data_IF_336402252070
#
_entry.id   IF_336402252070
#
_cell.length_a   1.000
_cell.length_b   1.000
_cell.length_c   1.000
_cell.angle_alpha   90.00
_cell.angle_beta   90.00
_cell.angle_gamma   90.00
#
_symmetry.space_group_name_H-M   'P 1'
#
loop_
_entity.id
_entity.type
_entity.pdbx_description
1 polymer ?
#
# COMPACT_ATOMS: atom_id res chain seq x y z
N UNK A 1 -16.61 -35.61 7.82
CA UNK A 1 -16.18 -35.28 7.11
C UNK A 1 -17.38 -34.22 5.60
N UNK A 2 -16.84 -32.86 5.57
CA UNK A 2 -18.19 -31.76 5.16
C UNK A 2 -17.57 -32.08 3.70
N UNK A 3 -18.97 -32.73 3.12
CA UNK A 3 -18.81 -32.36 1.53
C UNK A 3 -17.80 -31.46 0.92
N UNK A 4 -17.42 -31.40 -0.12
CA UNK A 4 -16.18 -30.59 -1.09
C UNK A 4 -17.08 -29.28 -1.38
N UNK A 5 -18.23 -30.08 -1.91
CA UNK A 5 -19.74 -28.37 -2.46
C UNK A 5 -20.26 -28.07 -1.62
N UNK A 6 -19.94 -28.19 -0.11
CA UNK A 6 -20.36 -27.08 1.60
C UNK A 6 -19.34 -26.60 1.10
N UNK A 7 -17.92 -26.50 1.15
CA UNK A 7 -16.90 -25.47 1.90
C UNK A 7 -16.54 -25.00 0.19
N UNK A 8 -17.03 -25.22 -0.79
CA UNK A 8 -17.04 -24.29 -1.94
C UNK A 8 -17.97 -23.35 -1.95
N UNK A 9 -19.23 -23.72 -1.45
CA UNK A 9 -20.39 -22.69 -1.12
C UNK A 9 -20.04 -21.69 0.04
N UNK A 10 -19.74 -22.28 0.94
CA UNK A 10 -18.92 -21.32 1.85
C UNK A 10 -17.68 -20.31 1.54
N UNK A 11 -16.87 -20.88 0.67
CA UNK A 11 -16.10 -19.87 0.10
C UNK A 11 -16.75 -18.80 -1.12
N UNK A 12 -17.17 -19.18 -1.87
CA UNK A 12 -18.05 -18.12 -2.73
C UNK A 12 -19.07 -17.40 -1.99
N UNK A 13 -19.80 -17.60 -0.64
CA UNK A 13 -20.72 -17.17 0.14
C UNK A 13 -19.95 -15.95 0.56
N UNK A 14 -18.52 -15.76 1.16
CA UNK A 14 -17.23 -15.31 1.81
C UNK A 14 -16.77 -14.49 0.44
N UNK A 15 -16.30 -14.75 -0.41
CA UNK A 15 -16.10 -14.02 -0.93
C UNK A 15 -16.56 -13.44 -2.46
N UNK A 16 -18.24 -13.36 -2.08
CA UNK A 16 -19.33 -12.46 -3.17
C UNK A 16 -18.92 -11.05 -2.58
N UNK A 17 -19.22 -11.18 -1.47
CA UNK A 17 -18.93 -9.08 -0.73
C UNK A 17 -17.55 -8.60 -1.71
N UNK A 18 -16.79 -9.45 -1.68
CA UNK A 18 -15.31 -9.22 -1.83
C UNK A 18 -15.64 -8.73 -3.26
N UNK A 19 -15.64 -9.67 -3.90
CA UNK A 19 -15.51 -9.47 -5.78
C UNK A 19 -16.69 -8.30 -5.99
N UNK A 20 -17.71 -8.10 -5.66
CA UNK A 20 -18.41 -7.35 -5.53
C UNK A 20 -17.78 -5.74 -5.37
N UNK A 21 -17.45 -6.22 -4.23
CA UNK A 21 -16.55 -4.29 -3.81
C UNK A 21 -15.72 -4.47 -4.76
N UNK A 22 -14.25 -5.12 -4.88
CA UNK A 22 -13.50 -5.19 -6.23
C UNK A 22 -14.32 -4.53 -7.16
N UNK A 23 -14.98 -5.03 -7.95
CA UNK A 23 -15.81 -4.51 -8.98
C UNK A 23 -16.25 -3.10 -8.84
N UNK A 24 -16.99 -2.69 -7.73
CA UNK A 24 -17.13 -1.22 -7.42
C UNK A 24 -15.83 -0.37 -7.60
N UNK A 25 -14.74 -0.59 -7.09
CA UNK A 25 -13.74 -0.13 -7.44
C UNK A 25 -13.28 0.01 -8.92
N UNK A 26 -13.23 -0.79 -9.65
CA UNK A 26 -12.98 -1.24 -10.73
C UNK A 26 -13.88 -0.31 -11.97
N UNK A 27 -15.46 0.06 -12.07
CA UNK A 27 -16.27 0.23 -12.82
C UNK A 27 -16.40 1.70 -12.97
N UNK A 28 -15.74 2.59 -11.83
CA UNK A 28 -15.31 4.18 -12.12
C UNK A 28 -13.68 3.91 -12.92
N UNK A 29 -12.82 3.44 -12.70
CA UNK A 29 -11.57 3.27 -13.45
C UNK A 29 -11.83 2.65 -15.09
N UNK A 30 -13.05 1.95 -15.35
CA UNK A 30 -13.00 1.66 -16.90
C UNK A 30 -14.34 2.78 -17.14
N UNK A 31 -15.40 3.57 -16.60
CA UNK A 31 -16.35 4.19 -16.72
C UNK A 31 -15.06 5.46 -16.98
N UNK A 32 -14.01 5.92 -16.96
CA UNK A 32 -13.06 6.79 -17.31
C UNK A 32 -12.26 6.67 -18.48
N UNK A 33 -11.65 5.19 -18.69
CA UNK A 33 -11.64 4.60 -19.85
C UNK A 33 -12.31 5.07 -20.87
N UNK A 34 -13.84 4.44 -20.71
CA UNK A 34 -14.91 5.10 -22.08
C UNK A 34 -14.80 6.44 -22.08
N UNK A 35 -14.76 7.09 -21.13
CA UNK A 35 -14.74 8.70 -21.18
C UNK A 35 -13.48 9.09 -22.44
N UNK A 36 -12.25 8.49 -21.74
CA UNK A 36 -10.83 8.88 -22.66
C UNK A 36 -11.04 8.86 -23.85
N UNK A 37 -11.89 6.75 -24.30
CA UNK A 37 -11.46 6.75 -25.36
C UNK A 37 -13.03 7.62 -26.36
N UNK A 38 -14.17 8.58 -25.72
CA UNK A 38 -14.99 9.10 -26.72
C UNK A 38 -14.72 10.59 -26.94
N UNK A 39 -13.42 10.83 -26.07
CA UNK A 39 -12.20 11.81 -26.18
C UNK A 39 -11.37 11.95 -27.68
N UNK A 40 -11.44 10.17 -27.84
CA UNK A 40 -10.54 10.06 -28.93
C UNK A 40 -8.80 9.53 -28.57
N UNK A 41 -8.94 9.98 -27.23
CA UNK A 41 -7.37 9.14 -26.72
C UNK A 41 -7.39 7.44 -27.07
N UNK A 42 -6.14 7.38 -27.14
CA UNK A 42 -5.44 6.21 -26.89
C UNK A 42 -5.65 5.64 -25.95
N UNK A 43 -6.82 4.80 -25.33
CA UNK A 43 -6.50 4.19 -23.86
C UNK A 43 -6.25 2.94 -24.00
N UNK A 44 -5.49 2.14 -25.10
CA UNK A 44 -4.80 0.74 -25.38
C UNK A 44 -3.36 1.02 -26.07
N UNK A 45 -2.68 2.12 -26.25
CA UNK A 45 -1.27 2.05 -26.24
C UNK A 45 -1.14 1.68 -27.87
N UNK A 46 -2.27 1.50 -28.86
CA UNK A 46 -2.41 1.04 -30.29
C UNK A 46 -1.93 2.07 -31.47
N UNK A 47 -1.78 3.27 -30.57
CA UNK A 47 -1.32 4.33 -31.66
C UNK A 47 0.27 4.44 -31.35
N UNK A 48 1.04 4.36 -30.52
CA UNK A 48 2.37 5.00 -29.79
C UNK A 48 3.11 4.41 -30.73
N UNK A 49 4.12 5.85 -31.37
CA UNK A 49 5.11 5.47 -32.45
C UNK A 49 6.48 5.67 -31.55
N UNK A 50 7.43 5.27 -31.98
CA UNK A 50 8.08 4.59 -31.16
C UNK A 50 9.22 6.03 -31.12
N UNK A 51 9.12 6.84 -30.86
CA UNK A 51 8.95 8.25 -30.18
C UNK A 51 9.09 8.27 -28.83
N UNK A 52 7.30 8.18 -28.79
CA UNK A 52 6.42 7.55 -27.37
C UNK A 52 6.87 6.74 -26.68
N UNK A 53 7.73 5.83 -27.35
CA UNK A 53 7.59 4.60 -26.31
C UNK A 53 8.99 5.29 -25.37
N UNK A 54 9.93 5.85 -26.15
CA UNK A 54 10.95 6.81 -25.26
C UNK A 54 10.45 7.39 -23.80
N UNK A 55 9.13 8.41 -24.35
CA UNK A 55 8.72 9.50 -22.53
C UNK A 55 8.15 7.93 -22.13
N UNK A 56 7.53 7.02 -22.12
CA UNK A 56 6.61 6.20 -21.54
C UNK A 56 7.92 5.19 -21.04
N UNK A 57 9.01 4.89 -21.48
CA UNK A 57 9.97 3.99 -20.59
C UNK A 57 10.93 4.74 -19.73
N UNK A 58 10.88 6.54 -19.63
CA UNK A 58 11.12 7.46 -18.88
C UNK A 58 10.19 7.36 -17.76
N UNK A 59 9.23 7.60 -17.51
CA UNK A 59 7.97 7.70 -16.50
C UNK A 59 7.61 5.75 -16.35
N UNK A 60 8.37 4.95 -16.87
CA UNK A 60 7.54 3.26 -16.60
C UNK A 60 8.76 3.02 -16.42
N UNK A 61 9.93 3.15 -15.88
CA UNK A 61 11.29 2.41 -15.88
C UNK A 61 11.26 0.74 -15.14
N UNK A 62 9.93 0.71 -14.64
CA UNK A 62 9.82 -0.15 -13.49
C UNK A 62 8.43 -1.26 -13.82
N UNK A 63 7.72 -1.18 -15.21
CA UNK A 63 6.92 -1.60 -15.60
C UNK A 63 6.71 -2.62 -17.14
N UNK A 64 7.76 -2.76 -17.42
CA UNK A 64 8.48 -3.53 -18.87
C UNK A 64 9.45 -4.24 -18.36
N UNK A 65 9.66 -5.34 -17.78
CA UNK A 65 10.32 -7.17 -18.26
C UNK A 65 9.26 -7.78 -17.96
N UNK A 66 8.52 -8.08 -19.03
CA UNK A 66 7.89 -9.32 -19.40
C UNK A 66 8.16 -9.88 -20.79
N UNK A 67 9.82 -10.63 -19.65
CA UNK A 67 10.28 -11.82 -20.94
C UNK A 67 9.23 -12.94 -20.60
N UNK A 68 8.46 -13.39 -21.59
CA UNK A 68 7.61 -14.07 -21.99
C UNK A 68 7.94 -15.79 -21.52
N UNK A 69 7.92 -16.24 -20.73
CA UNK A 69 8.06 -17.82 -20.37
C UNK A 69 7.04 -18.73 -20.01
N UNK A 70 6.50 -19.14 -21.03
CA UNK A 70 5.55 -20.26 -21.41
C UNK A 70 4.22 -20.50 -20.51
N UNK A 71 3.26 -20.66 -20.61
CA UNK A 71 1.86 -21.25 -20.24
C UNK A 71 0.93 -21.67 -21.59
N UNK A 72 1.26 -22.95 -21.58
CA UNK A 72 0.70 -23.53 -22.95
C UNK A 72 -0.18 -24.39 -22.69
N UNK A 73 -1.45 -23.67 -23.00
CA UNK A 73 -3.30 -24.19 -22.80
C UNK A 73 -3.17 -25.28 -24.58
N UNK A 74 -2.39 -26.67 -24.11
CA UNK A 74 -3.14 -27.13 -25.20
C UNK A 74 -4.38 -28.06 -25.00
N UNK A 75 -5.49 -27.30 -25.47
CA UNK A 75 -7.12 -28.37 -25.53
C UNK A 75 -7.57 -27.72 -26.52
N UNK A 76 -7.10 -28.32 -27.80
CA UNK A 76 -7.68 -28.45 -29.19
C UNK A 76 -9.31 -28.22 -29.43
N UNK A 77 -9.78 -26.92 -30.06
CA UNK A 77 -10.97 -27.05 -30.66
C UNK A 77 -10.26 -27.28 -32.36
N UNK A 78 -10.58 -28.20 -32.68
CA UNK A 78 -10.47 -28.95 -34.15
C UNK A 78 -11.34 -28.42 -35.09
N UNK A 79 -11.82 -27.25 -35.60
CA UNK A 79 -12.35 -26.77 -36.53
C UNK A 79 -12.08 -26.40 -37.86
N UNK A 80 -12.58 -26.89 -38.86
CA UNK A 80 -11.87 -27.18 -40.30
C UNK A 80 -12.15 -25.68 -40.89
N UNK A 81 -10.90 -25.22 -40.71
CA UNK A 81 -11.06 -23.19 -41.45
C UNK A 81 -11.14 -23.91 -42.93
N UNK A 82 -12.63 -23.46 -43.18
CA UNK A 82 -12.49 -22.68 -44.98
C UNK A 82 -11.95 -22.17 -45.47
N UNK A 83 -10.69 -22.50 -46.30
CA UNK A 83 -9.54 -21.44 -46.62
C UNK A 83 -10.27 -20.46 -47.16
N UNK A 84 -11.72 -20.32 -47.91
CA UNK A 84 -12.63 -19.40 -48.22
C UNK A 84 -13.37 -18.29 -48.05
N UNK A 85 -13.50 -18.56 -46.60
CA UNK A 85 -13.91 -17.68 -45.53
C UNK A 85 -12.78 -17.11 -44.69
N UNK A 86 -11.34 -17.72 -44.53
CA UNK A 86 -10.25 -17.11 -44.24
C UNK A 86 -10.15 -15.87 -45.23
N UNK A 87 -10.15 -15.79 -46.32
CA UNK A 87 -9.66 -15.16 -47.29
C UNK A 87 -10.65 -13.91 -48.06
N UNK A 88 -11.59 -14.14 -47.09
CA UNK A 88 -12.75 -13.29 -47.36
C UNK A 88 -12.57 -12.02 -45.84
N UNK A 89 -11.99 -12.73 -44.41
CA UNK A 89 -11.47 -11.95 -43.22
C UNK A 89 -10.57 -11.41 -43.64
N UNK A 90 -9.05 -11.49 -44.45
CA UNK A 90 -8.23 -11.02 -45.10
C UNK A 90 -7.99 -9.48 -45.93
N UNK A 91 -9.13 -9.48 -46.41
CA UNK A 91 -9.68 -7.78 -47.15
C UNK A 91 -11.12 -7.50 -46.01
N UNK A 92 -11.20 -7.38 -45.22
CA UNK A 92 -12.03 -6.58 -44.48
C UNK A 92 -11.00 -5.93 -43.47
N UNK A 93 -11.05 -4.45 -43.39
CA UNK A 93 -10.28 -3.34 -42.71
C UNK A 93 -10.86 -3.96 -40.96
N UNK A 94 -9.72 -5.13 -40.11
CA UNK A 94 -9.72 -4.84 -39.50
C UNK A 94 -10.55 -3.42 -38.04
N UNK A 95 -11.85 -3.61 -38.31
CA UNK A 95 -12.28 -2.45 -37.60
C UNK A 95 -13.34 -2.94 -36.16
N UNK A 96 -12.25 -3.90 -35.74
CA UNK A 96 -12.73 -3.80 -33.86
C UNK A 96 -11.92 -2.97 -33.77
N UNK A 97 -12.20 -1.96 -33.50
CA UNK A 97 -11.54 -0.80 -32.65
C UNK A 97 -12.40 -1.23 -31.60
N UNK A 98 -11.49 -1.93 -30.46
CA UNK A 98 -11.69 -2.14 -28.91
C UNK A 98 -12.36 -1.02 -28.20
N UNK A 99 -13.75 -1.49 -27.82
CA UNK A 99 -14.29 -0.56 -27.71
C UNK A 99 -14.96 -1.18 -25.96
N UNK A 100 -15.18 -0.35 -25.01
CA UNK A 100 -15.52 -0.72 -23.99
C UNK A 100 -16.97 -0.61 -24.40
N UNK A 101 -17.78 -1.34 -23.50
CA UNK A 101 -19.49 -1.55 -23.43
C UNK A 101 -19.64 -0.60 -22.68
N UNK A 102 -20.17 0.24 -23.04
CA UNK A 102 -21.21 1.89 -22.35
C UNK A 102 -22.25 1.22 -21.99
N UNK A 103 -23.08 0.72 -22.90
CA UNK A 103 -24.56 -0.09 -21.95
C UNK A 103 -24.51 -1.14 -21.06
N UNK A 104 -23.62 -2.25 -20.97
CA UNK A 104 -22.96 -2.93 -20.44
C UNK A 104 -22.45 -2.51 -19.34
N UNK A 105 -21.74 -1.29 -19.04
CA UNK A 105 -21.63 -0.68 -17.83
C UNK A 105 -22.27 -0.22 -17.18
N UNK A 106 -23.40 0.77 -18.23
CA UNK A 106 -24.29 1.52 -16.97
C UNK A 106 -25.07 0.20 -16.21
N UNK A 107 -25.66 -1.22 -17.14
CA UNK A 107 -26.15 -1.92 -16.08
C UNK A 107 -25.36 -2.25 -14.91
N UNK A 108 -24.24 -2.49 -15.05
CA UNK A 108 -23.31 -3.04 -13.93
C UNK A 108 -23.52 -2.06 -12.92
N UNK A 109 -23.21 -0.81 -13.22
CA UNK A 109 -23.38 0.74 -11.84
C UNK A 109 -24.35 0.29 -10.99
N UNK A 110 -25.65 0.22 -12.21
CA UNK A 110 -26.92 -0.03 -11.59
C UNK A 110 -27.27 -1.26 -10.84
N UNK A 111 -26.97 -2.35 -11.04
CA UNK A 111 -27.12 -4.00 -10.79
C UNK A 111 -25.89 -3.82 -9.04
N UNK A 112 -24.95 -3.41 -9.62
CA UNK A 112 -23.85 -2.72 -8.12
C UNK A 112 -24.05 -2.00 -6.85
N UNK A 113 -25.09 -0.80 -7.22
CA UNK A 113 -25.49 0.05 -6.79
C UNK A 113 -26.44 -0.87 -5.27
N UNK A 114 -27.53 -1.89 -6.06
CA UNK A 114 -28.52 -2.33 -5.22
C UNK A 114 -27.95 -3.53 -4.72
N UNK A 115 -26.67 -4.65 -5.02
CA UNK A 115 -26.70 -6.09 -5.23
C UNK A 115 -25.59 -6.24 -4.97
N UNK A 116 -25.15 -7.62 -4.53
CA UNK A 116 -23.88 -8.54 -4.18
C UNK A 116 -24.01 -8.98 -5.26
N UNK A 117 -23.11 -9.02 -6.18
CA UNK A 117 -22.71 -10.23 -7.08
C UNK A 117 -21.76 -11.50 -7.01
N UNK A 118 -22.11 -12.70 -7.27
CA UNK A 118 -21.37 -14.23 -6.65
C UNK A 118 -19.52 -13.55 -7.73
N UNK A 119 -18.53 -14.56 -6.99
CA UNK A 119 -17.57 -13.84 -7.32
C UNK A 119 -17.66 -14.29 -9.35
N UNK A 120 -18.23 -15.52 -9.91
CA UNK A 120 -18.43 -15.62 -11.71
C UNK A 120 -19.02 -14.54 -11.93
N UNK A 121 -20.25 -14.02 -11.40
CA UNK A 121 -21.10 -13.12 -12.25
C UNK A 121 -20.19 -11.41 -11.82
N UNK A 122 -19.54 -11.58 -11.31
CA UNK A 122 -18.02 -10.50 -11.20
C UNK A 122 -17.78 -10.32 -12.11
N UNK A 123 -16.53 -11.63 -12.37
CA UNK A 123 -16.07 -11.59 -13.28
C UNK A 123 -16.51 -11.76 -14.53
N UNK A 124 -17.94 -12.27 -15.06
CA UNK A 124 -18.12 -12.10 -16.48
C UNK A 124 -18.34 -11.42 -16.86
N UNK A 125 -18.84 -10.25 -15.77
CA UNK A 125 -20.01 -8.66 -15.79
C UNK A 125 -18.66 -8.14 -16.00
N UNK A 126 -17.08 -7.81 -15.58
CA UNK A 126 -16.11 -6.95 -16.43
C UNK A 126 -15.27 -7.73 -17.10
N UNK A 127 -15.41 -9.11 -17.70
CA UNK A 127 -14.97 -9.17 -19.19
C UNK A 127 -16.26 -8.84 -20.26
N UNK A 128 -17.45 -9.02 -19.67
CA UNK A 128 -18.46 -8.38 -20.48
C UNK A 128 -17.99 -6.75 -20.91
N UNK A 129 -17.61 -6.36 -19.81
CA UNK A 129 -17.59 -4.46 -19.91
C UNK A 129 -15.90 -4.21 -20.89
N UNK A 130 -15.34 -4.96 -20.25
CA UNK A 130 -13.97 -4.65 -20.61
C UNK A 130 -12.80 -5.66 -20.55
N UNK A 131 -12.92 -6.32 -22.11
CA UNK A 131 -12.33 -7.76 -21.97
C UNK A 131 -10.93 -7.67 -22.24
N UNK A 132 -9.79 -6.38 -21.89
CA UNK A 132 -8.55 -6.70 -21.99
C UNK A 132 -8.08 -5.71 -20.65
N UNK A 133 -8.66 -5.51 -19.72
CA UNK A 133 -8.31 -5.34 -18.44
C UNK A 133 -7.40 -5.98 -17.89
N UNK A 134 -6.12 -5.12 -17.76
CA UNK A 134 -5.09 -6.09 -17.24
C UNK A 134 -4.75 -5.52 -15.75
N UNK A 135 -3.84 -6.17 -14.85
CA UNK A 135 -3.84 -5.97 -13.37
C UNK A 135 -2.91 -5.06 -13.30
N UNK A 136 -1.69 -4.53 -14.10
CA UNK A 136 -1.54 -3.52 -14.21
C UNK A 136 -1.59 -2.28 -14.69
N UNK A 137 -2.92 -2.13 -15.88
CA UNK A 137 -3.67 -1.56 -16.03
C UNK A 137 -4.17 -0.50 -14.65
N UNK A 138 -4.68 -1.04 -14.10
CA UNK A 138 -5.88 -0.64 -12.59
C UNK A 138 -5.01 0.69 -12.03
N UNK A 139 -3.82 0.15 -11.69
CA UNK A 139 -3.04 1.88 -11.04
C UNK A 139 -2.93 2.05 -11.52
N UNK A 140 -2.54 2.40 -13.15
CA UNK A 140 -2.43 3.70 -13.95
C UNK A 140 -3.38 4.58 -14.16
N UNK A 141 -4.58 3.54 -14.39
CA UNK A 141 -6.04 4.63 -14.66
C UNK A 141 -6.43 5.00 -13.65
N UNK A 142 -6.54 4.71 -12.28
CA UNK A 142 -6.75 4.63 -11.04
C UNK A 142 -6.27 6.41 -11.03
N UNK A 143 -4.70 6.46 -10.94
CA UNK A 143 -3.98 7.45 -10.89
C UNK A 143 -4.39 8.66 -11.35
N UNK A 144 -5.00 8.44 -12.77
CA UNK A 144 -5.49 9.17 -13.83
C UNK A 144 -6.73 9.60 -13.63
N UNK A 145 -7.85 8.71 -12.93
CA UNK A 145 -9.08 9.43 -12.41
C UNK A 145 -8.86 10.15 -11.48
N UNK A 146 -7.99 9.64 -10.22
CA UNK A 146 -7.98 10.72 -9.17
C UNK A 146 -7.58 11.79 -9.71
N UNK A 147 -6.48 12.67 -10.56
CA UNK A 147 -6.08 13.67 -10.78
C UNK A 147 -7.05 14.19 -12.14
N UNK A 148 -8.06 13.50 -12.67
CA UNK A 148 -8.87 14.11 -13.51
C UNK A 148 -10.14 14.73 -12.53
N UNK A 149 -10.52 13.64 -11.59
CA UNK A 149 -11.32 14.72 -10.31
C UNK A 149 -10.94 15.83 -9.51
N UNK A 150 -9.34 15.93 -9.25
CA UNK A 150 -8.78 16.70 -8.57
C UNK A 150 -7.67 17.58 -9.32
N UNK A 151 -7.98 18.16 -10.52
CA UNK A 151 -6.89 18.49 -11.42
C UNK A 151 -5.91 19.62 -10.83
N UNK A 152 -6.05 19.90 -8.96
CA UNK A 152 -5.31 20.85 -8.42
C UNK A 152 -5.70 20.10 -6.93
N UNK A 153 -4.92 19.11 -6.81
CA UNK A 153 -4.03 18.92 -5.93
C UNK A 153 -2.47 18.56 -5.94
N UNK A 154 -1.65 19.62 -6.06
CA UNK A 154 -0.34 18.85 -5.48
C UNK A 154 0.24 17.67 -6.40
N UNK A 155 1.37 17.49 -7.00
CA UNK A 155 1.96 16.44 -7.39
C UNK A 155 2.68 16.02 -6.22
N UNK A 156 2.26 14.27 -5.51
CA UNK A 156 2.96 13.92 -4.31
C UNK A 156 4.19 14.60 -3.87
N UNK A 157 5.47 14.83 -5.20
CA UNK A 157 6.71 15.09 -5.43
C UNK A 157 6.36 16.85 -4.50
N UNK A 158 5.89 17.89 -4.86
CA UNK A 158 5.56 19.06 -4.70
C UNK A 158 5.73 19.20 -2.73
N UNK A 159 5.27 18.41 -2.30
CA UNK A 159 5.15 18.01 -0.99
C UNK A 159 6.77 17.88 -0.17
N UNK A 160 7.21 16.89 -0.86
CA UNK A 160 8.26 16.55 0.06
C UNK A 160 8.94 17.53 0.31
N UNK A 161 9.59 18.58 -0.77
CA UNK A 161 10.57 19.57 -0.13
C UNK A 161 10.10 20.24 1.48
N UNK A 162 9.08 20.11 2.08
CA UNK A 162 8.68 20.96 2.64
C UNK A 162 9.08 19.59 4.59
N UNK A 163 9.49 18.22 4.06
CA UNK A 163 9.35 17.31 4.93
C UNK A 163 10.64 16.61 5.26
N UNK A 164 11.77 17.57 5.68
CA UNK A 164 12.71 17.02 5.80
C UNK A 164 12.83 16.02 7.15
N UNK A 165 13.78 15.01 7.45
CA UNK A 165 12.77 13.74 8.18
C UNK A 165 13.48 14.61 10.02
N UNK A 166 14.27 15.50 10.19
CA UNK A 166 14.77 15.66 11.25
C UNK A 166 13.08 16.94 11.58
N UNK A 167 12.65 17.61 10.35
CA UNK A 167 11.45 18.25 11.15
C UNK A 167 10.52 17.48 11.24
N UNK A 168 10.37 16.13 10.09
CA UNK A 168 9.10 15.13 11.01
C UNK A 168 9.74 14.86 12.38
N UNK A 169 10.82 14.53 12.58
CA UNK A 169 10.87 13.77 14.27
C UNK A 169 10.76 14.65 15.07
N UNK A 170 10.99 16.31 14.53
CA UNK A 170 10.91 17.12 15.80
C UNK A 170 9.57 17.57 15.92
N UNK A 171 8.55 17.06 15.34
CA UNK A 171 7.40 17.66 14.70
C UNK A 171 6.12 16.10 15.40
N UNK A 172 6.89 14.91 15.04
CA UNK A 172 5.88 13.85 16.09
C UNK A 172 6.93 14.45 17.58
N UNK A 173 7.78 14.36 17.58
CA UNK A 173 8.26 14.19 19.44
C UNK A 173 6.92 15.47 19.98
N UNK A 174 7.43 16.55 19.18
CA UNK A 174 6.97 17.87 19.75
C UNK A 174 4.83 17.46 20.17
N UNK A 175 4.41 16.50 19.26
CA UNK A 175 2.95 16.06 19.70
C UNK A 175 2.55 15.36 20.05
N UNK A 176 3.53 14.17 20.49
CA UNK A 176 3.85 13.77 21.69
C UNK A 176 4.22 14.37 23.33
N UNK A 177 5.05 15.56 23.23
CA UNK A 177 4.41 16.47 24.41
C UNK A 177 3.47 16.98 24.51
N UNK A 178 2.64 17.39 23.75
CA UNK A 178 1.88 18.18 23.59
C UNK A 178 0.42 17.00 23.69
N UNK A 179 0.34 16.13 23.58
CA UNK A 179 -0.79 15.01 24.06
C UNK A 179 -0.45 14.75 25.25
N UNK A 180 0.68 13.87 25.71
CA UNK A 180 1.01 13.05 26.94
C UNK A 180 1.44 14.00 27.66
N UNK A 181 2.36 14.29 27.28
CA UNK A 181 3.69 15.63 27.94
C UNK A 181 5.04 14.71 28.04
N UNK A 182 4.94 13.87 27.07
CA UNK A 182 6.28 12.76 26.90
C UNK A 182 7.26 13.76 26.30
N UNK A 183 8.32 13.57 26.42
CA UNK A 183 9.42 14.03 26.58
C UNK A 183 10.19 13.16 25.60
N UNK A 184 11.17 13.33 24.20
CA UNK A 184 12.06 12.32 23.76
C UNK A 184 13.25 13.21 23.51
N UNK A 185 14.80 12.56 23.88
CA UNK A 185 15.56 13.03 23.83
C UNK A 185 16.51 12.26 23.13
N UNK A 186 17.48 12.56 22.35
CA UNK A 186 18.31 12.31 21.53
C UNK A 186 19.30 11.34 22.31
N UNK A 187 19.88 10.37 22.58
CA UNK A 187 21.41 10.73 23.23
C UNK A 187 22.67 9.92 22.42
N UNK A 188 22.92 11.28 22.09
CA UNK A 188 24.18 11.23 21.35
C UNK A 188 25.65 11.17 21.72
N UNK A 189 25.74 11.71 23.09
CA UNK A 189 27.23 11.26 23.79
C UNK A 189 27.26 9.81 24.32
N UNK A 190 26.55 9.65 24.99
CA UNK A 190 26.54 7.80 25.66
C UNK A 190 25.44 6.96 24.78
N UNK A 191 25.46 7.06 23.77
CA UNK A 191 25.22 5.89 22.82
C UNK A 191 25.71 4.60 22.71
N UNK A 192 24.66 3.45 22.92
CA UNK A 192 24.64 2.45 23.31
C UNK A 192 25.16 1.64 22.04
N UNK A 193 26.19 0.73 21.83
CA UNK A 193 26.45 -0.38 20.86
C UNK A 193 25.24 -0.36 19.82
N UNK A 194 25.35 0.52 18.56
CA UNK A 194 24.36 0.18 17.64
C UNK A 194 25.36 -0.80 16.57
N UNK A 195 23.94 -1.41 15.51
CA UNK A 195 24.80 -2.29 14.71
C UNK A 195 24.84 -1.62 13.06
N UNK A 196 24.65 -0.66 12.88
CA UNK A 196 25.15 0.34 12.18
C UNK A 196 25.38 1.91 12.58
N UNK A 197 26.37 2.83 12.06
CA UNK A 197 26.26 4.12 12.45
C UNK A 197 24.96 5.05 12.11
N UNK A 198 24.24 4.53 10.65
CA UNK A 198 23.03 5.64 11.12
C UNK A 198 21.94 5.36 12.08
N UNK A 199 22.05 4.33 12.57
CA UNK A 199 21.28 3.93 13.83
C UNK A 199 21.14 5.10 14.79
N UNK A 200 20.21 5.72 14.90
CA UNK A 200 20.21 6.82 16.35
C UNK A 200 19.44 6.10 17.53
N UNK A 201 19.73 6.43 18.97
CA UNK A 201 19.31 6.39 20.10
C UNK A 201 18.48 7.19 20.97
N UNK A 202 17.37 6.97 21.33
CA UNK A 202 16.34 8.09 21.87
C UNK A 202 15.67 7.32 23.12
N UNK A 203 16.04 8.25 24.02
CA UNK A 203 15.04 7.75 25.43
C UNK A 203 13.76 8.81 25.85
N UNK A 204 12.84 7.96 26.13
CA UNK A 204 11.06 8.45 26.46
C UNK A 204 11.28 9.25 27.76
N UNK A 205 11.08 10.08 28.13
CA UNK A 205 10.21 10.55 29.53
C UNK A 205 9.14 10.99 29.50
N UNK A 206 8.64 10.72 30.74
CA UNK A 206 7.51 11.29 31.23
C UNK A 206 7.34 12.38 32.58
N UNK A 207 7.74 13.29 32.64
CA UNK A 207 8.48 14.33 33.04
C UNK A 207 9.75 14.14 33.79
N UNK A 208 10.21 13.65 34.97
CA UNK A 208 11.48 13.26 35.27
C UNK A 208 11.99 11.65 35.19
N UNK A 209 10.85 10.79 34.88
CA UNK A 209 10.64 9.08 34.80
C UNK A 209 11.07 8.80 33.03
N UNK A 210 11.90 7.73 33.40
CA UNK A 210 12.52 7.15 31.73
C UNK A 210 11.48 5.97 31.84
N UNK A 211 10.64 6.50 31.15
CA UNK A 211 10.21 4.99 30.67
C UNK A 211 10.45 3.91 29.70
N UNK A 212 11.73 4.16 28.98
CA UNK A 212 12.72 3.23 28.73
C UNK A 212 12.83 4.40 26.85
N UNK A 213 13.78 3.22 26.00
CA UNK A 213 14.27 3.99 25.04
C UNK A 213 14.23 2.78 23.82
N UNK A 214 14.86 3.41 23.06
CA UNK A 214 14.44 3.52 21.26
C UNK A 214 15.23 3.48 20.59
N UNK A 215 15.91 2.61 19.46
CA UNK A 215 16.91 2.77 18.35
C UNK A 215 16.01 3.25 17.11
N UNK A 216 16.19 3.98 16.77
CA UNK A 216 16.07 4.00 15.13
C UNK A 216 16.81 4.05 14.25
N UNK A 217 16.57 3.00 13.06
CA UNK A 217 16.81 2.52 11.39
C UNK A 217 16.22 3.40 10.59
N UNK A 218 16.75 4.43 9.91
CA UNK A 218 16.13 4.82 8.90
C UNK A 218 15.98 4.91 7.64
N UNK A 219 17.03 4.52 7.41
CA UNK A 219 17.95 4.19 5.76
C UNK A 219 17.73 2.85 4.97
N UNK A 220 17.45 2.77 3.90
CA UNK A 220 16.98 1.70 3.21
C UNK A 220 18.45 1.31 2.60
N UNK A 221 18.77 -0.20 3.05
CA UNK A 221 20.50 -0.47 2.11
C UNK A 221 19.82 -1.99 2.18
N UNK A 222 21.35 -2.32 1.44
CA UNK A 222 21.00 -3.67 0.69
C UNK A 222 21.28 -4.90 2.49
N UNK A 223 20.45 -6.06 2.35
CA UNK A 223 20.30 -7.08 3.37
C UNK A 223 19.45 -6.98 4.39
N UNK A 224 18.83 -5.04 4.92
CA UNK A 224 17.78 -4.11 5.54
C UNK A 224 16.07 -4.88 5.33
N UNK A 225 15.71 -5.58 5.97
CA UNK A 225 14.35 -5.39 5.70
C UNK A 225 13.68 -3.75 4.87
N UNK A 226 12.96 -4.19 3.85
CA UNK A 226 12.35 -2.69 3.60
C UNK A 226 11.38 -2.50 3.93
N UNK A 227 10.40 -3.38 4.34
CA UNK A 227 9.26 -2.74 5.25
C UNK A 227 9.24 -2.47 6.81
N UNK A 228 9.01 -1.10 7.29
CA UNK A 228 8.68 -0.15 8.23
C UNK A 228 8.54 -1.90 9.34
N UNK A 229 8.95 -1.77 10.62
CA UNK A 229 9.00 -2.40 11.40
C UNK A 229 8.74 -1.84 12.94
N UNK A 230 8.61 -1.95 14.13
CA UNK A 230 8.49 -2.04 15.39
C UNK A 230 8.75 -3.33 15.93
N UNK A 231 10.01 -3.52 17.08
CA UNK A 231 9.93 -4.71 17.39
C UNK A 231 10.47 -4.03 18.70
N UNK A 232 10.07 -5.03 19.84
CA UNK A 232 10.65 -4.77 21.22
C UNK A 232 11.76 -5.77 21.51
N UNK A 233 13.26 -5.26 22.14
CA UNK A 233 14.77 -5.97 21.92
C UNK A 233 14.17 -6.82 23.60
N UNK A 234 14.06 -5.29 24.33
CA UNK A 234 13.74 -5.84 25.99
C UNK A 234 12.50 -5.27 26.26
N UNK A 235 11.78 -6.29 27.30
CA UNK A 235 9.94 -5.62 27.52
C UNK A 235 10.03 -5.41 29.04
N UNK A 236 9.24 -4.70 29.48
CA UNK A 236 9.40 -4.02 30.72
C UNK A 236 9.14 -5.35 31.45
N UNK A 237 9.91 -5.47 32.64
CA UNK A 237 9.99 -6.15 33.79
C UNK A 237 10.14 -5.79 35.09
N UNK A 238 9.39 -6.29 36.04
CA UNK A 238 10.10 -6.18 37.31
C UNK A 238 10.67 -7.06 37.86
N UNK A 239 11.41 -6.92 38.94
CA UNK A 239 12.42 -7.84 39.35
C UNK A 239 13.33 -8.77 38.55
N UNK A 240 13.53 -8.26 37.50
CA UNK A 240 14.90 -8.74 36.69
C UNK A 240 15.82 -9.34 37.13
N UNK A 241 16.34 -8.76 38.50
CA UNK A 241 17.08 -8.78 39.26
C UNK A 241 16.65 -8.35 40.80
N UNK A 242 16.87 -8.78 41.55
CA UNK A 242 16.10 -8.31 43.25
C UNK A 242 16.03 -7.24 43.23
N UNK A 243 15.32 -6.32 42.90
CA UNK A 243 15.17 -5.24 43.51
C UNK A 243 15.25 -4.68 42.27
N UNK A 244 15.70 -4.41 41.08
CA UNK A 244 15.81 -3.58 40.12
C UNK A 244 14.87 -3.73 38.27
N UNK A 245 13.91 -3.08 38.36
CA UNK A 245 13.09 -2.81 37.27
C UNK A 245 13.85 -2.71 35.64
N UNK A 246 13.69 -3.77 34.52
CA UNK A 246 14.32 -3.51 33.95
C UNK A 246 13.44 -2.72 32.75
N UNK A 247 14.01 -1.53 32.35
CA UNK A 247 13.66 -0.14 31.29
C UNK A 247 13.17 -1.14 29.98
N UNK A 248 12.26 -1.12 29.22
CA UNK A 248 11.95 -1.26 28.08
C UNK A 248 13.11 -0.70 26.81
N UNK A 249 13.52 -1.65 25.90
CA UNK A 249 14.38 -1.21 24.86
C UNK A 249 13.36 -1.58 23.53
N UNK A 250 13.18 -1.25 22.57
CA UNK A 250 12.54 -1.12 21.14
C UNK A 250 13.28 -0.48 20.22
N UNK A 251 13.09 -1.50 18.84
CA UNK A 251 13.77 -1.07 17.96
C UNK A 251 12.98 -0.61 16.53
N UNK A 252 12.63 0.80 16.41
CA UNK A 252 12.05 1.11 15.07
C UNK A 252 13.13 1.25 13.78
N UNK A 253 12.30 0.71 12.70
CA UNK A 253 13.22 0.30 11.39
C UNK A 253 12.53 0.79 10.21
N UNK A 254 12.94 1.61 9.55
CA UNK A 254 11.98 2.43 8.34
C UNK A 254 12.85 1.80 6.74
N UNK A 255 12.42 2.49 5.69
CA UNK A 255 13.43 2.09 4.60
C UNK A 255 13.23 2.95 3.50
N UNK A 256 13.60 4.51 4.32
CA UNK A 256 13.41 5.51 3.92
C UNK A 256 15.24 5.70 3.21
N UNK A 257 14.50 6.37 1.71
CA UNK A 257 16.08 6.70 0.57
C UNK A 257 17.02 7.48 1.58
N UNK A 258 18.77 7.60 1.42
CA UNK A 258 18.94 7.85 1.98
C UNK A 258 19.65 9.05 1.35
N UNK A 259 20.14 10.16 1.77
CA UNK A 259 20.68 11.58 0.82
C UNK A 259 21.63 11.38 0.53
N UNK A 260 21.55 12.16 -0.85
CA UNK A 260 23.27 12.66 -1.15
C UNK A 260 24.23 13.27 -0.08
N UNK A 261 25.33 13.22 0.41
CA UNK A 261 26.22 13.44 0.51
C UNK A 261 26.02 15.58 0.61
N UNK A 262 25.60 15.27 2.19
CA UNK A 262 25.54 16.70 2.34
C UNK A 262 24.24 17.52 2.24
N UNK A 263 23.24 16.74 1.30
CA UNK A 263 21.57 17.42 1.28
C UNK A 263 20.93 16.73 2.53
N UNK A 264 19.38 17.29 2.67
CA UNK A 264 19.20 16.45 3.70
C UNK A 264 17.70 15.50 3.41
N UNK A 265 17.67 14.87 4.62
CA UNK A 265 16.98 13.57 4.21
C UNK A 265 15.30 14.24 4.01
N UNK A 266 15.31 14.45 2.74
CA UNK A 266 13.58 14.36 2.54
C UNK A 266 12.76 13.47 2.01
N UNK A 267 11.66 13.68 2.53
CA UNK A 267 10.92 12.24 2.82
C UNK A 267 9.60 12.81 1.96
N UNK A 268 9.15 11.28 1.43
CA UNK A 268 7.70 11.79 1.39
C UNK A 268 6.21 11.05 1.87
N UNK A 269 5.38 11.45 1.36
CA UNK A 269 4.20 11.58 2.70
C UNK A 269 3.80 10.20 2.68
N UNK A 270 4.44 8.77 2.52
CA UNK A 270 4.32 7.31 2.85
C UNK A 270 5.58 7.48 3.59
N UNK A 271 6.48 7.60 3.62
CA UNK A 271 7.54 7.67 4.55
C UNK A 271 7.51 8.36 5.75
N UNK A 272 6.36 9.79 6.16
CA UNK A 272 6.11 10.53 7.29
C UNK A 272 4.88 9.38 7.62
N UNK A 273 4.08 8.73 6.93
CA UNK A 273 2.79 8.33 7.29
C UNK A 273 3.46 7.12 8.45
N UNK A 274 4.56 6.04 7.64
CA UNK A 274 5.46 5.03 8.15
C UNK A 274 6.02 5.20 9.43
N UNK A 275 6.86 6.42 9.52
CA UNK A 275 7.32 7.31 11.01
C UNK A 275 6.82 7.11 11.88
N UNK A 276 4.95 8.13 11.84
CA UNK A 276 4.05 8.10 12.97
C UNK A 276 3.35 6.75 12.84
N UNK A 277 3.50 6.10 11.80
CA UNK A 277 2.77 4.44 12.47
C UNK A 277 4.01 3.95 13.23
N UNK A 278 4.79 3.81 12.86
CA UNK A 278 5.89 3.03 13.88
C UNK A 278 6.50 3.33 15.35
N UNK A 279 6.40 4.80 15.23
CA UNK A 279 6.37 6.13 16.35
C UNK A 279 5.19 5.24 17.20
N UNK A 280 4.32 5.10 16.68
CA UNK A 280 2.75 4.83 17.77
C UNK A 280 3.07 3.42 18.40
N UNK A 281 3.65 2.44 17.53
CA UNK A 281 3.86 1.04 18.53
C UNK A 281 5.41 1.18 19.45
N UNK A 282 6.13 2.28 18.94
CA UNK A 282 7.40 2.20 19.90
C UNK A 282 6.48 2.69 21.31
N UNK A 283 5.95 3.74 21.19
CA UNK A 283 5.09 4.73 22.39
C UNK A 283 4.35 3.80 23.38
N UNK A 284 3.64 2.88 22.48
CA UNK A 284 2.96 1.72 23.22
C UNK A 284 3.92 0.86 23.92
N UNK A 285 4.67 0.46 23.61
CA UNK A 285 5.80 -0.86 23.81
C UNK A 285 6.49 -0.26 25.05
N UNK A 286 6.83 1.20 25.10
CA UNK A 286 7.85 1.80 26.16
C UNK A 286 6.55 2.41 27.24
N UNK A 287 5.27 3.20 26.94
CA UNK A 287 4.52 3.35 27.74
C UNK A 287 3.84 2.30 28.53
N UNK A 288 3.84 1.08 27.93
CA UNK A 288 3.09 0.30 29.18
C UNK A 288 3.50 -0.49 30.42
N UNK A 289 2.91 -0.04 31.26
CA UNK A 289 3.39 -0.03 32.57
C UNK A 289 3.16 -1.94 33.32
N UNK A 290 2.96 -2.85 32.68
CA UNK A 290 2.92 -3.68 33.21
C UNK A 290 4.11 -4.59 33.11
N UNK A 291 4.43 -5.17 34.02
CA UNK A 291 5.32 -5.84 34.79
C UNK A 291 5.57 -7.06 34.45
N UNK A 292 4.75 -7.73 33.69
CA UNK A 292 4.58 -9.36 33.32
C UNK A 292 4.97 -9.39 31.76
N UNK A 293 6.59 -9.89 31.80
CA UNK A 293 7.52 -10.08 30.82
C UNK A 293 6.05 -10.77 29.30
N UNK A 294 5.20 -11.69 29.52
CA UNK A 294 4.77 -12.84 29.06
C UNK A 294 3.18 -11.39 28.37
N UNK A 295 3.04 -10.29 29.48
CA UNK A 295 1.87 -9.20 28.95
C UNK A 295 2.49 -7.59 28.37
N UNK A 296 3.87 -7.69 28.80
CA UNK A 296 4.39 -6.40 28.38
C UNK A 296 4.28 -6.16 27.15
N UNK A 297 4.21 -4.84 26.36
CA UNK A 297 4.30 -3.94 25.27
C UNK A 297 2.86 -4.73 24.57
N UNK A 298 2.83 -5.08 23.02
CA UNK A 298 1.85 -5.17 22.36
C UNK A 298 1.63 -6.98 22.20
N UNK A 299 2.14 -7.70 23.50
CA UNK A 299 2.74 -9.54 23.11
C UNK A 299 0.92 -10.26 23.05
N UNK A 300 0.09 -9.09 23.71
CA UNK A 300 -1.50 -10.24 24.60
C UNK A 300 -2.17 -9.13 23.74
N UNK A 301 -2.20 -8.21 22.80
CA UNK A 301 -3.06 -7.87 21.94
C UNK A 301 -3.41 -8.13 20.95
N UNK A 302 -4.75 -8.58 20.30
CA UNK A 302 -5.09 -9.11 19.17
C UNK A 302 -4.49 -7.92 18.36
N UNK A 303 -4.69 -8.64 17.10
CA UNK A 303 -3.16 -8.50 15.79
C UNK A 303 -4.36 -7.41 14.92
N UNK A 304 -5.57 -7.12 15.15
CA UNK A 304 -6.58 -5.90 14.98
C UNK A 304 -6.94 -4.86 15.72
N UNK A 305 -6.03 -5.07 17.28
CA UNK A 305 -6.38 -4.27 17.94
C UNK A 305 -4.58 -3.80 17.54
N UNK A 306 -3.49 -4.48 17.75
CA UNK A 306 -2.08 -3.96 18.26
C UNK A 306 -2.08 -2.76 17.10
N UNK A 307 -2.44 -2.86 15.63
CA UNK A 307 -2.50 -1.92 14.86
C UNK A 307 -2.98 -0.57 14.64
N UNK A 308 -4.40 -0.47 15.60
CA UNK A 308 -5.23 0.43 15.77
C UNK A 308 -4.31 1.91 16.82
N UNK A 309 -3.76 1.29 17.58
CA UNK A 309 -3.15 2.73 18.17
C UNK A 309 -2.48 3.90 17.68
N UNK A 310 -2.20 3.60 16.09
CA UNK A 310 -2.29 4.80 14.99
C UNK A 310 -2.63 5.14 13.92
N UNK A 311 -3.66 3.69 13.83
CA UNK A 311 -4.79 3.88 12.47
C UNK A 311 -5.70 5.17 13.02
N UNK A 312 -5.29 5.98 13.75
CA UNK A 312 -6.93 7.58 14.36
C UNK A 312 -6.57 8.19 13.51
N UNK A 313 -6.57 7.58 11.40
CA UNK A 313 -6.68 8.87 10.71
C UNK A 313 -7.94 8.54 10.04
N UNK A 314 -9.22 7.68 10.66
CA UNK A 314 -10.22 7.47 10.07
C UNK A 314 -11.77 7.84 10.70
N UNK A 315 -11.38 8.55 12.02
CA UNK A 315 -12.49 8.93 12.66
C UNK A 315 -12.62 10.35 13.18
N UNK A 316 -12.16 11.16 12.22
CA UNK A 316 -12.82 13.03 12.63
C UNK A 316 -13.61 13.38 11.40
N UNK A 317 -14.35 12.83 11.63
CA UNK A 317 -15.99 12.97 10.38
C UNK A 317 -17.24 12.40 11.50
N UNK A 318 -17.40 13.45 12.60
CA UNK A 318 -18.79 13.15 13.55
C UNK A 318 -18.45 14.05 14.64
N UNK A 319 -18.46 14.95 14.90
CA UNK A 319 -18.72 15.99 15.80
C UNK A 319 -19.17 17.27 15.65
#
# INVERSE_FOLDING_TARGET
MVAPRAAGKFLNDIAAPVASAALRILLPIVRFMADCQALGEDVWGEKLGSSDLQLLTDSGRWLVKGEDSSVSYLARAKKKIDVYDFLKQLGKPRSDVLRIDTKALDVAEDVLSNTTLSRLDSATMLVHICHRLRNWDILFWQRRLSLSKEPLKHSADDFSTYFTLSRVLSGAFGLLNRLWGMHVVENVHDKPPVWHPDVRHFQLFNGTELLGSFFFDPFARPGKLSVPFTQPLMKRSEGYVLGKDRTPVVVMSTSIHAPEPGDPTVLQLHDVLAIFHELGHVVQNLANQNNEVLVAGTTTLPLDFSQQSFCLQAAIDDT
#
